data_IF_325976105698
#
_entry.id   IF_325976105698
#
_cell.length_a   1.000
_cell.length_b   1.000
_cell.length_c   1.000
_cell.angle_alpha   90.00
_cell.angle_beta   90.00
_cell.angle_gamma   90.00
#
_symmetry.space_group_name_H-M   'P 1'
#
loop_
_entity.id
_entity.type
_entity.pdbx_description
1 polymer ?
#
# COMPACT_ATOMS: atom_id res chain seq x y z
N UNK A 1 10.14 -21.18 -10.73
CA UNK A 1 8.40 -20.85 -11.55
C UNK A 1 8.15 -19.86 -11.51
N UNK A 2 8.07 -18.73 -12.45
CA UNK A 2 7.35 -17.47 -12.52
C UNK A 2 5.65 -17.68 -13.01
N UNK A 3 4.46 -17.12 -12.04
CA UNK A 3 3.36 -17.45 -12.15
C UNK A 3 2.68 -15.85 -12.31
N UNK A 4 1.85 -15.52 -12.88
CA UNK A 4 0.73 -14.55 -12.55
C UNK A 4 -0.67 -14.12 -12.05
N UNK A 5 -1.11 -13.61 -11.37
CA UNK A 5 -2.20 -13.38 -11.01
C UNK A 5 -2.69 -11.80 -11.01
N UNK A 6 -3.70 -11.55 -11.96
CA UNK A 6 -4.31 -10.07 -11.98
C UNK A 6 -5.87 -10.30 -12.12
N UNK A 7 -6.03 -8.89 -11.16
CA UNK A 7 -7.38 -8.50 -10.92
C UNK A 7 -7.94 -7.08 -11.06
N UNK A 8 -8.64 -6.83 -12.22
CA UNK A 8 -9.21 -5.59 -12.04
C UNK A 8 -10.33 -5.45 -11.10
N UNK A 9 -10.63 -4.46 -10.51
CA UNK A 9 -11.58 -3.54 -10.06
C UNK A 9 -12.07 -2.06 -10.16
N UNK A 10 -13.23 -1.69 -10.37
CA UNK A 10 -13.28 -0.47 -10.75
C UNK A 10 -13.49 0.33 -9.76
N UNK A 11 -13.02 1.67 -9.74
CA UNK A 11 -12.29 2.87 -9.21
C UNK A 11 -13.45 3.87 -9.06
N UNK A 12 -14.19 4.39 -7.84
CA UNK A 12 -14.99 5.07 -7.60
C UNK A 12 -14.85 6.41 -7.35
N UNK A 13 -13.13 6.19 -7.20
CA UNK A 13 -12.69 7.58 -6.28
C UNK A 13 -11.84 7.89 -7.83
N UNK A 14 -11.27 9.78 -7.59
CA UNK A 14 -10.71 9.88 -8.18
C UNK A 14 -9.28 9.30 -8.28
N UNK A 15 -8.69 8.74 -9.87
CA UNK A 15 -7.38 8.01 -9.88
C UNK A 15 -6.13 8.90 -9.27
N UNK A 16 -6.26 10.29 -9.70
CA UNK A 16 -5.07 10.95 -9.47
C UNK A 16 -4.70 11.05 -7.67
N UNK A 17 -5.61 10.97 -6.95
CA UNK A 17 -6.09 10.83 -5.59
C UNK A 17 -5.28 9.54 -5.09
N UNK A 18 -5.83 8.80 -5.75
CA UNK A 18 -5.79 7.16 -5.62
C UNK A 18 -3.71 6.91 -5.77
N UNK A 19 -3.72 7.41 -7.10
CA UNK A 19 -2.38 7.05 -7.26
C UNK A 19 -0.97 7.75 -6.43
N UNK A 20 -1.96 9.18 -5.82
CA UNK A 20 -0.90 10.13 -5.20
C UNK A 20 -0.98 9.66 -3.75
N UNK A 21 -2.01 8.82 -3.60
CA UNK A 21 -1.87 7.64 -1.96
C UNK A 21 -1.15 6.69 -2.27
N UNK A 22 -0.68 6.29 -3.08
CA UNK A 22 -0.10 4.46 -3.19
C UNK A 22 1.56 4.63 -3.63
N UNK A 23 1.91 5.74 -4.17
CA UNK A 23 3.68 6.36 -4.78
C UNK A 23 3.71 7.89 -3.29
N UNK A 24 2.97 8.80 -3.94
CA UNK A 24 3.37 9.76 -2.93
C UNK A 24 3.24 10.16 -1.42
N UNK A 25 2.28 9.12 -1.08
CA UNK A 25 1.73 9.40 0.30
C UNK A 25 1.29 8.05 1.23
N UNK A 26 2.37 7.13 1.11
CA UNK A 26 2.55 5.66 1.32
C UNK A 26 2.12 5.40 2.80
N UNK A 27 2.76 6.54 3.83
CA UNK A 27 2.39 6.66 5.03
C UNK A 27 1.41 6.68 5.71
N UNK A 28 0.44 7.44 4.97
CA UNK A 28 -1.03 7.57 4.91
C UNK A 28 -1.81 6.22 4.70
N UNK A 29 -1.12 5.70 4.15
CA UNK A 29 -2.15 4.01 3.34
C UNK A 29 -2.72 3.44 4.74
N UNK A 30 -1.64 3.55 5.90
CA UNK A 30 -1.89 2.68 7.31
C UNK A 30 -3.27 3.44 8.12
N UNK A 31 -3.27 4.63 8.03
CA UNK A 31 -4.36 5.25 8.25
C UNK A 31 -5.80 5.25 7.33
N UNK A 32 -5.69 4.93 6.40
CA UNK A 32 -6.86 4.83 5.34
C UNK A 32 -7.50 3.53 5.75
N UNK A 33 -6.51 2.60 5.65
CA UNK A 33 -6.99 1.37 6.01
C UNK A 33 -6.27 0.60 7.49
N UNK A 34 -6.43 0.74 8.09
CA UNK A 34 -5.85 0.22 9.39
C UNK A 34 -6.43 -0.85 9.55
N UNK A 35 -7.15 -1.63 9.55
CA UNK A 35 -7.43 -3.06 9.51
C UNK A 35 -6.76 -3.71 8.92
N UNK A 36 -6.06 -3.32 7.63
CA UNK A 36 -5.27 -4.12 6.82
C UNK A 36 -3.70 -3.74 6.65
N UNK A 37 -3.51 -2.42 7.22
CA UNK A 37 -2.07 -2.31 7.32
C UNK A 37 -2.06 -1.16 8.40
N UNK A 38 -0.52 -1.91 9.33
CA UNK A 38 -0.69 -1.18 10.63
C UNK A 38 0.73 0.06 10.76
N UNK A 39 0.97 0.03 9.63
CA UNK A 39 2.13 0.54 9.71
C UNK A 39 3.04 0.54 8.18
N UNK A 40 3.55 1.88 8.41
CA UNK A 40 4.75 1.99 7.20
C UNK A 40 5.87 2.74 7.29
N UNK A 41 7.15 2.53 7.04
CA UNK A 41 8.26 2.54 7.57
C UNK A 41 9.46 2.79 6.66
N UNK A 42 9.79 3.81 5.66
CA UNK A 42 10.62 4.07 5.11
C UNK A 42 12.45 3.73 5.74
N UNK A 43 12.87 2.85 5.13
CA UNK A 43 14.25 2.06 5.39
C UNK A 43 15.52 2.98 4.60
N UNK A 44 15.27 2.96 3.50
CA UNK A 44 16.07 3.41 2.38
C UNK A 44 15.81 4.24 1.68
N UNK A 45 16.63 5.31 0.69
CA UNK A 45 16.16 5.91 -0.42
C UNK A 45 15.05 7.23 0.11
N UNK A 46 14.41 7.42 -0.69
CA UNK A 46 13.38 8.46 -0.64
C UNK A 46 11.98 7.58 -1.16
N UNK A 47 11.08 8.57 -0.32
CA UNK A 47 9.31 7.63 -0.58
C UNK A 47 8.95 8.03 -2.42
N UNK A 48 8.66 6.97 -2.76
CA UNK A 48 8.05 7.08 -4.20
C UNK A 48 8.94 7.13 -5.40
N UNK A 49 10.17 6.81 -5.25
CA UNK A 49 11.40 6.30 -5.84
C UNK A 49 11.68 5.08 -6.22
N UNK A 50 12.34 5.05 -7.35
CA UNK A 50 12.99 3.46 -7.51
C UNK A 50 14.20 3.58 -6.73
N UNK A 51 14.20 2.41 -6.27
CA UNK A 51 15.39 1.99 -5.22
C UNK A 51 15.16 2.52 -4.26
N UNK A 52 14.02 2.62 -3.50
CA UNK A 52 13.46 2.89 -2.44
C UNK A 52 12.86 1.77 -1.32
N UNK A 53 13.54 1.11 -0.12
CA UNK A 53 13.32 0.47 0.27
C UNK A 53 12.25 0.58 1.82
N UNK A 54 11.43 0.18 2.04
CA UNK A 54 9.97 0.17 2.63
C UNK A 54 9.88 -1.07 3.56
N UNK A 55 9.46 -1.16 4.52
CA UNK A 55 8.67 -2.13 5.82
C UNK A 55 7.57 -1.90 5.66
N UNK A 56 6.52 -2.66 5.41
CA UNK A 56 5.23 -2.40 5.52
C UNK A 56 4.80 -3.40 6.38
N UNK A 57 4.46 -3.40 7.75
CA UNK A 57 2.89 -3.98 8.59
C UNK A 57 1.74 -4.22 8.06
N UNK A 58 1.60 -5.37 8.13
CA UNK A 58 0.21 -5.26 7.73
C UNK A 58 -0.58 -6.72 8.11
N UNK A 59 -1.98 -7.45 8.19
CA UNK A 59 -2.54 -8.24 9.26
C UNK A 59 -3.28 -8.71 7.43
N UNK A 60 -3.33 -10.28 7.28
CA UNK A 60 -3.77 -10.84 6.12
C UNK A 60 -4.88 -11.80 7.10
N UNK A 61 -6.25 -11.62 6.62
CA UNK A 61 -7.03 -12.23 6.99
C UNK A 61 -8.41 -11.22 7.93
N UNK A 62 -9.30 -11.81 8.68
CA UNK A 62 -10.16 -11.44 9.61
C UNK A 62 -9.60 -11.79 10.35
N UNK A 63 -8.89 -10.63 12.05
CA UNK A 63 -9.20 -10.87 12.63
C UNK A 63 -10.81 -11.54 13.38
N UNK A 64 -10.56 -13.01 13.19
CA UNK A 64 -12.11 -13.75 13.94
C UNK A 64 -11.92 -13.08 15.42
N UNK A 65 -12.42 -12.28 16.00
CA UNK A 65 -12.62 -12.31 17.27
C UNK A 65 -14.17 -12.84 17.70
#
# INVERSE_FOLDING_TARGET
MARILEKTVELKSSPGKFLDLIVGKQHQVSSVCPSFIQGFELREGEMGKVGSIVLWRYVQGKSTL
#
